data_IF_904655396498
#
_entry.id   IF_904655396498
#
_cell.length_a   1.000
_cell.length_b   1.000
_cell.length_c   1.000
_cell.angle_alpha   90.00
_cell.angle_beta   90.00
_cell.angle_gamma   90.00
#
_symmetry.space_group_name_H-M   'P 1'
#
loop_
_entity.id
_entity.type
_entity.pdbx_description
1 polymer ?
#
# COMPACT_ATOMS: atom_id res chain seq x y z
N UNK A 1 -23.71 3.29 7.54
CA UNK A 1 -23.73 4.40 7.98
C UNK A 1 -25.57 4.38 8.02
N UNK A 2 -26.22 5.01 8.98
CA UNK A 2 -27.34 4.81 8.93
C UNK A 2 -28.31 6.22 8.15
N UNK A 3 -29.02 6.17 7.34
CA UNK A 3 -29.79 6.99 7.00
C UNK A 3 -31.20 7.85 7.95
N UNK A 4 -31.06 8.77 7.87
CA UNK A 4 -32.28 9.32 9.08
C UNK A 4 -33.32 9.81 8.11
N UNK A 5 -34.05 9.79 7.24
CA UNK A 5 -34.66 10.79 6.67
C UNK A 5 -35.85 10.81 7.42
N UNK A 6 -36.30 12.10 8.06
CA UNK A 6 -37.52 12.76 8.57
C UNK A 6 -38.16 13.22 7.77
N UNK A 7 -38.89 13.08 7.27
CA UNK A 7 -39.75 13.29 6.42
C UNK A 7 -41.32 14.02 7.15
N UNK A 8 -41.61 14.75 7.65
CA UNK A 8 -42.62 15.51 8.45
C UNK A 8 -43.52 15.77 7.47
N UNK A 9 -44.59 15.20 7.14
CA UNK A 9 -45.65 15.37 6.19
C UNK A 9 -46.82 16.08 7.16
N UNK A 10 -46.78 17.60 6.85
CA UNK A 10 -48.01 18.54 7.43
C UNK A 10 -49.17 18.35 6.63
N UNK A 11 -50.19 17.57 6.86
CA UNK A 11 -51.15 18.05 6.66
C UNK A 11 -51.84 19.07 6.71
N UNK A 12 -52.22 19.54 5.43
CA UNK A 12 -53.57 20.75 5.16
C UNK A 12 -55.06 19.93 4.52
N UNK A 13 -55.35 20.09 6.03
CA UNK A 13 -57.08 19.80 5.16
C UNK A 13 -57.44 21.00 5.47
N UNK A 14 -57.76 21.64 4.18
CA UNK A 14 -58.59 23.17 4.07
C UNK A 14 -60.01 23.01 4.08
N UNK A 15 -60.88 23.08 5.02
CA UNK A 15 -62.28 22.95 5.15
C UNK A 15 -62.77 24.06 4.89
N UNK A 16 -63.79 23.72 3.01
CA UNK A 16 -64.59 24.79 2.54
C UNK A 16 -65.73 24.80 3.47
N UNK A 17 -65.24 26.12 4.32
CA UNK A 17 -66.56 26.99 5.26
C UNK A 17 -66.64 27.84 4.61
N UNK A 18 -67.29 28.53 3.59
CA UNK A 18 -68.36 29.82 3.35
C UNK A 18 -69.36 30.37 4.49
N UNK A 19 -68.71 31.07 4.96
CA UNK A 19 -69.46 32.01 5.70
C UNK A 19 -68.97 33.45 6.11
N UNK A 20 -70.20 34.24 5.32
CA UNK A 20 -70.07 35.91 5.63
C UNK A 20 -68.80 37.13 6.03
N UNK A 21 -69.14 37.75 5.29
CA UNK A 21 -68.23 39.10 5.20
C UNK A 21 -67.23 40.09 5.35
N UNK A 22 -67.26 40.68 4.62
CA UNK A 22 -66.08 41.82 4.43
C UNK A 22 -65.05 41.45 4.96
N UNK A 23 -63.66 41.41 3.91
CA UNK A 23 -62.70 42.05 3.36
C UNK A 23 -61.73 41.29 1.85
N UNK A 24 -62.11 41.60 1.46
CA UNK A 24 -62.30 40.58 -0.23
C UNK A 24 -60.85 40.65 -0.96
N UNK A 25 -60.17 42.14 -0.63
CA UNK A 25 -59.34 42.46 -1.60
C UNK A 25 -57.83 42.07 -0.96
N UNK A 26 -57.70 42.86 0.37
CA UNK A 26 -56.52 42.85 1.12
C UNK A 26 -55.61 41.45 1.68
N UNK A 27 -56.86 40.40 1.71
CA UNK A 27 -56.75 38.87 2.63
C UNK A 27 -56.34 37.99 1.20
N UNK A 28 -56.73 38.33 0.07
CA UNK A 28 -56.89 37.66 -1.07
C UNK A 28 -55.08 37.62 -1.77
N UNK A 29 -55.11 38.83 -2.02
CA UNK A 29 -53.73 40.02 -2.63
C UNK A 29 -52.76 39.22 -1.30
N UNK A 30 -52.58 39.43 -0.08
CA UNK A 30 -51.57 38.74 0.75
C UNK A 30 -51.05 37.44 0.90
N UNK A 31 -52.46 37.26 0.40
CA UNK A 31 -52.57 35.05 -0.31
C UNK A 31 -52.04 34.56 -1.51
N UNK A 32 -52.56 35.84 -2.83
CA UNK A 32 -51.43 35.33 -3.72
C UNK A 32 -49.69 35.67 -3.69
N UNK A 33 -49.66 37.02 -2.94
CA UNK A 33 -48.17 37.19 -2.59
C UNK A 33 -47.57 35.98 -1.96
N UNK A 34 -48.16 35.41 -1.25
CA UNK A 34 -47.43 34.37 -0.10
C UNK A 34 -47.37 33.58 -0.95
N UNK A 35 -48.26 32.73 -1.70
CA UNK A 35 -48.20 31.43 -2.66
C UNK A 35 -46.93 31.99 -3.78
N UNK A 36 -47.24 33.16 -4.50
CA UNK A 36 -46.05 33.45 -5.25
C UNK A 36 -44.60 33.34 -4.77
N UNK A 37 -44.23 33.97 -3.47
CA UNK A 37 -42.92 33.66 -2.70
C UNK A 37 -42.60 32.35 -2.21
N UNK A 38 -43.81 31.89 -1.69
CA UNK A 38 -43.78 29.97 -1.65
C UNK A 38 -43.39 29.34 -3.37
N UNK A 39 -43.51 29.72 -3.79
CA UNK A 39 -43.11 28.93 -5.05
C UNK A 39 -42.07 29.63 -5.93
N UNK A 40 -41.46 30.88 -5.86
CA UNK A 40 -40.21 31.01 -6.21
C UNK A 40 -38.97 30.40 -5.05
N UNK A 41 -39.57 29.96 -4.08
CA UNK A 41 -38.60 29.32 -2.71
C UNK A 41 -38.48 27.67 -3.09
N UNK A 42 -39.97 27.17 -3.12
CA UNK A 42 -39.69 25.74 -4.27
C UNK A 42 -38.66 25.85 -5.54
N UNK A 43 -38.54 26.87 -6.14
CA UNK A 43 -37.88 27.02 -7.81
C UNK A 43 -36.83 26.57 -7.23
N UNK A 44 -36.31 27.63 -6.03
CA UNK A 44 -34.75 28.19 -6.09
C UNK A 44 -34.12 26.65 -5.19
N UNK A 45 -35.01 25.99 -4.33
CA UNK A 45 -34.89 24.81 -3.27
C UNK A 45 -34.37 23.41 -4.46
N UNK A 46 -35.71 23.74 -5.70
CA UNK A 46 -35.24 22.61 -6.79
C UNK A 46 -34.37 22.98 -7.76
N UNK A 47 -33.77 24.34 -7.78
CA UNK A 47 -32.31 24.31 -8.28
C UNK A 47 -31.15 24.22 -7.48
N UNK A 48 -31.12 24.09 -6.04
CA UNK A 48 -29.93 23.53 -5.10
C UNK A 48 -30.16 22.31 -5.36
N UNK A 49 -30.96 21.55 -4.81
CA UNK A 49 -31.43 20.44 -5.11
C UNK A 49 -30.43 19.70 -6.52
N UNK A 50 -30.29 19.88 -7.34
CA UNK A 50 -30.20 20.18 -8.89
C UNK A 50 -29.18 20.06 -8.84
N UNK A 51 -27.92 20.90 -8.30
CA UNK A 51 -26.85 21.08 -8.01
C UNK A 51 -26.42 20.43 -7.37
N UNK A 52 -27.13 20.33 -5.86
CA UNK A 52 -26.50 19.56 -5.00
C UNK A 52 -26.38 17.83 -5.32
N UNK A 53 -27.16 17.27 -6.38
CA UNK A 53 -27.21 16.11 -6.68
C UNK A 53 -26.19 16.20 -8.10
N UNK A 54 -25.84 16.82 -9.03
CA UNK A 54 -24.99 17.25 -9.81
C UNK A 54 -23.65 17.03 -8.79
N UNK A 55 -22.93 17.56 -8.03
CA UNK A 55 -21.99 17.54 -6.53
C UNK A 55 -22.00 16.38 -6.41
N UNK A 56 -22.65 15.70 -5.81
CA UNK A 56 -22.68 13.88 -5.25
C UNK A 56 -22.57 13.43 -6.25
N UNK A 57 -22.84 13.37 -7.80
CA UNK A 57 -22.93 12.60 -8.71
C UNK A 57 -21.58 12.78 -9.51
N UNK A 58 -20.90 13.64 -9.26
CA UNK A 58 -19.23 14.35 -9.30
C UNK A 58 -18.49 13.51 -8.63
N UNK A 59 -18.53 13.75 -7.26
CA UNK A 59 -17.76 12.88 -5.80
C UNK A 59 -17.81 11.60 -5.92
N UNK A 60 -19.25 10.94 -6.31
CA UNK A 60 -19.13 9.33 -5.99
C UNK A 60 -18.44 8.96 -7.70
N UNK A 61 -17.96 9.71 -8.95
CA UNK A 61 -16.71 9.26 -9.55
C UNK A 61 -15.97 9.52 -9.31
N UNK A 62 -14.99 10.63 -8.53
CA UNK A 62 -14.01 10.81 -7.92
C UNK A 62 -13.33 9.62 -7.12
N UNK A 63 -14.66 8.83 -5.72
CA UNK A 63 -14.98 8.10 -5.46
C UNK A 63 -14.17 6.71 -6.11
N UNK A 64 -14.87 6.50 -6.85
CA UNK A 64 -15.17 5.20 -7.53
C UNK A 64 -13.59 5.37 -8.42
N UNK A 65 -13.10 6.58 -8.76
CA UNK A 65 -11.39 6.60 -9.36
C UNK A 65 -11.26 6.05 -8.65
N UNK A 66 -10.53 6.95 -7.33
CA UNK A 66 -9.83 7.02 -5.95
C UNK A 66 -9.91 5.21 -5.82
N UNK A 67 -11.16 4.46 -5.37
CA UNK A 67 -10.80 2.99 -5.35
C UNK A 67 -10.66 2.39 -6.44
N UNK A 68 -10.74 2.53 -7.73
CA UNK A 68 -9.48 2.12 -8.29
C UNK A 68 -8.05 2.09 -8.68
N UNK A 69 -7.70 3.04 -8.08
CA UNK A 69 -6.26 3.78 -8.10
C UNK A 69 -5.54 2.70 -6.79
N UNK A 70 -6.62 2.94 -5.97
CA UNK A 70 -6.07 1.91 -4.84
C UNK A 70 -5.51 0.66 -4.94
N UNK A 71 -6.95 0.09 -5.84
CA UNK A 71 -7.17 -1.41 -5.81
C UNK A 71 -5.48 -1.86 -6.80
N UNK A 72 -5.14 -0.76 -7.84
CA UNK A 72 -4.18 -0.63 -8.76
C UNK A 72 -2.63 -1.13 -7.90
N UNK A 73 -2.62 0.20 -6.97
CA UNK A 73 -1.47 0.33 -5.95
C UNK A 73 -0.91 -1.03 -4.94
N UNK A 74 -2.25 -1.63 -4.57
CA UNK A 74 -2.23 -3.03 -4.25
C UNK A 74 -1.91 -4.02 -4.71
N UNK A 75 -2.36 -4.03 -6.03
CA UNK A 75 -1.64 -4.81 -7.17
C UNK A 75 -0.75 -4.83 -7.44
N UNK A 76 0.27 -3.66 -7.13
CA UNK A 76 1.68 -2.98 -7.71
C UNK A 76 2.56 -3.70 -6.69
N UNK A 77 1.95 -3.35 -5.55
CA UNK A 77 2.44 -3.76 -4.22
C UNK A 77 2.74 -5.27 -4.07
N UNK A 78 1.65 -5.84 -4.26
CA UNK A 78 1.82 -7.36 -3.85
C UNK A 78 2.40 -8.48 -4.99
N UNK A 79 2.53 -7.49 -6.08
CA UNK A 79 3.76 -8.15 -7.01
C UNK A 79 4.76 -7.91 -6.64
N UNK A 80 5.45 -6.62 -6.15
CA UNK A 80 6.92 -6.07 -6.07
C UNK A 80 7.32 -6.99 -4.61
N UNK A 81 6.24 -7.31 -3.85
CA UNK A 81 6.36 -8.27 -2.76
C UNK A 81 6.74 -9.66 -3.04
N UNK A 82 6.22 -10.32 -3.92
CA UNK A 82 6.24 -11.19 -4.80
C UNK A 82 7.65 -11.47 -5.38
N UNK A 83 7.95 -10.51 -5.75
CA UNK A 83 9.21 -10.22 -6.73
C UNK A 83 10.57 -10.49 -5.70
N UNK A 84 10.38 -9.44 -4.52
CA UNK A 84 11.69 -9.61 -3.58
C UNK A 84 11.82 -11.05 -2.83
N UNK A 85 10.65 -11.37 -2.46
CA UNK A 85 10.54 -12.77 -1.95
C UNK A 85 11.18 -14.12 -3.06
N UNK A 86 11.21 -13.72 -4.22
CA UNK A 86 11.81 -14.92 -5.28
C UNK A 86 13.29 -13.93 -5.79
N UNK A 87 13.45 -12.92 -5.87
CA UNK A 87 15.02 -12.58 -5.34
C UNK A 87 15.64 -12.81 -4.36
N UNK A 88 14.88 -13.16 -3.35
CA UNK A 88 15.93 -13.34 -1.45
C UNK A 88 15.86 -14.87 -1.90
N UNK A 89 15.09 -15.60 -2.75
CA UNK A 89 14.98 -17.03 -2.81
C UNK A 89 16.04 -17.53 -3.65
N UNK A 90 16.36 -16.81 -4.23
CA UNK A 90 17.62 -16.94 -5.63
C UNK A 90 18.90 -17.16 -5.05
N UNK A 91 18.58 -15.69 -4.55
CA UNK A 91 20.11 -15.29 -3.74
C UNK A 91 20.47 -16.42 -2.81
N UNK A 92 19.79 -16.32 -1.98
CA UNK A 92 19.99 -17.70 -0.64
C UNK A 92 20.43 -18.76 -1.33
N UNK A 93 20.11 -19.21 -2.68
CA UNK A 93 20.37 -20.71 -3.47
C UNK A 93 21.66 -19.90 -3.82
N UNK A 94 21.95 -19.26 -4.56
CA UNK A 94 23.03 -19.03 -4.90
C UNK A 94 24.37 -18.84 -4.28
N UNK A 95 23.84 -17.81 -3.00
CA UNK A 95 25.28 -17.83 -1.84
C UNK A 95 25.08 -19.25 -1.39
N UNK A 96 24.43 -19.87 -1.04
CA UNK A 96 24.30 -21.81 -0.40
C UNK A 96 25.24 -22.48 -1.40
N UNK A 97 25.33 -22.19 -2.46
CA UNK A 97 26.25 -23.24 -3.41
C UNK A 97 27.67 -22.86 -3.48
N UNK A 98 27.30 -21.49 -3.33
CA UNK A 98 28.94 -20.89 -2.88
C UNK A 98 29.65 -21.51 -2.04
N UNK A 99 29.29 -20.94 -0.68
CA UNK A 99 29.67 -21.68 0.57
C UNK A 99 29.77 -23.28 0.81
N UNK A 100 29.04 -23.77 -0.12
CA UNK A 100 29.43 -25.32 -0.16
C UNK A 100 30.75 -25.31 -1.43
N UNK A 101 31.33 -24.65 -2.15
CA UNK A 101 32.10 -24.47 -3.02
C UNK A 101 33.41 -24.37 -2.18
N UNK A 102 32.83 -23.13 -1.50
CA UNK A 102 34.13 -22.71 -0.17
C UNK A 102 34.25 -24.20 0.98
N UNK A 103 33.73 -24.95 1.23
CA UNK A 103 34.05 -25.25 2.41
C UNK A 103 34.95 -26.72 1.48
N UNK A 104 34.35 -27.26 0.21
CA UNK A 104 35.10 -28.70 -0.30
C UNK A 104 36.19 -28.03 -0.87
N UNK A 105 36.76 -26.84 -1.32
CA UNK A 105 38.10 -26.24 -1.41
C UNK A 105 38.76 -25.71 -0.04
N UNK A 106 38.46 -25.77 0.90
CA UNK A 106 39.10 -25.38 2.23
C UNK A 106 39.16 -26.84 2.73
N UNK A 107 38.59 -27.56 2.62
CA UNK A 107 38.73 -29.28 2.62
C UNK A 107 39.97 -29.53 1.92
N UNK A 108 39.89 -29.03 0.42
CA UNK A 108 40.95 -29.35 0.09
C UNK A 108 42.43 -29.20 0.31
N UNK A 109 42.59 -27.48 0.91
CA UNK A 109 43.61 -26.44 1.70
C UNK A 109 43.82 -27.36 2.93
N UNK A 110 43.16 -27.68 3.43
CA UNK A 110 43.02 -28.70 4.81
C UNK A 110 44.00 -29.87 4.65
N UNK A 111 44.44 -30.46 3.08
CA UNK A 111 45.08 -31.63 2.95
C UNK A 111 46.54 -31.03 2.86
N UNK A 112 46.17 -30.09 2.81
CA UNK A 112 48.18 -29.74 2.66
C UNK A 112 48.79 -29.60 3.83
N UNK A 113 49.88 -29.99 4.03
CA UNK A 113 50.41 -30.58 5.14
C UNK A 113 51.35 -29.07 5.24
N UNK A 114 51.63 -28.57 4.92
CA UNK A 114 52.59 -27.16 4.99
C UNK A 114 51.65 -26.50 6.47
N UNK A 115 52.72 -25.90 7.34
CA UNK A 115 51.73 -24.82 8.27
C UNK A 115 51.05 -23.49 7.99
N UNK A 116 51.69 -22.81 6.92
CA UNK A 116 50.86 -22.03 6.63
C UNK A 116 49.74 -22.33 5.71
N UNK A 117 49.37 -23.48 5.18
CA UNK A 117 48.13 -23.55 4.61
C UNK A 117 47.34 -24.15 5.61
N UNK A 118 47.77 -24.88 6.54
CA UNK A 118 46.74 -24.93 8.12
C UNK A 118 46.74 -24.10 8.35
N UNK A 119 47.27 -22.67 8.73
CA UNK A 119 47.00 -21.48 9.27
C UNK A 119 46.03 -20.96 8.78
N UNK A 120 46.36 -20.42 6.96
CA UNK A 120 45.43 -20.39 6.28
C UNK A 120 43.59 -21.26 6.21
N UNK A 121 43.94 -22.65 6.45
CA UNK A 121 42.61 -23.22 6.65
C UNK A 121 41.71 -22.68 7.32
N UNK A 122 42.48 -22.60 8.87
CA UNK A 122 41.72 -22.32 10.05
C UNK A 122 41.19 -20.95 9.62
N UNK A 123 42.00 -19.72 9.91
CA UNK A 123 41.57 -18.61 9.30
C UNK A 123 39.96 -18.32 8.26
N UNK A 124 40.04 -19.38 7.19
CA UNK A 124 39.01 -19.60 6.08
C UNK A 124 37.89 -19.85 7.12
N UNK A 125 37.62 -20.83 7.89
CA UNK A 125 37.00 -21.58 7.93
C UNK A 125 36.20 -20.82 9.33
N UNK A 126 37.02 -20.02 9.80
CA UNK A 126 36.64 -18.84 11.11
C UNK A 126 35.81 -17.71 9.74
N UNK A 127 35.58 -17.32 8.94
CA UNK A 127 35.25 -16.47 8.08
C UNK A 127 33.72 -17.23 7.32
N UNK A 128 34.25 -18.19 6.75
CA UNK A 128 33.32 -18.98 6.36
C UNK A 128 31.85 -19.18 7.35
N UNK A 129 32.56 -19.55 8.32
CA UNK A 129 31.36 -19.67 9.44
C UNK A 129 30.54 -18.58 9.41
N UNK A 130 31.27 -17.20 10.01
CA UNK A 130 30.60 -15.53 9.95
C UNK A 130 29.94 -15.73 8.94
N UNK A 131 30.23 -15.30 7.80
CA UNK A 131 29.29 -15.25 6.64
C UNK A 131 28.41 -16.60 6.38
N UNK A 132 28.27 -17.75 6.77
CA UNK A 132 27.31 -18.23 7.62
C UNK A 132 25.92 -17.51 8.43
N UNK A 133 26.66 -17.39 8.89
CA UNK A 133 25.55 -16.74 10.18
C UNK A 133 25.12 -15.61 9.64
N UNK A 134 25.68 -14.48 8.90
CA UNK A 134 25.20 -13.63 8.22
C UNK A 134 24.19 -14.22 7.17
N UNK A 135 24.37 -15.25 6.73
CA UNK A 135 23.44 -15.32 5.79
C UNK A 135 22.06 -16.29 6.59
N UNK A 136 22.35 -16.50 7.26
CA UNK A 136 21.04 -17.51 8.33
C UNK A 136 20.12 -15.93 8.65
N UNK A 137 20.26 -15.14 8.46
CA UNK A 137 19.77 -13.70 9.25
C UNK A 137 19.50 -12.91 7.50
N UNK A 138 19.42 -13.39 6.38
CA UNK A 138 19.11 -12.88 4.52
C UNK A 138 17.79 -13.31 4.92
N UNK A 139 17.05 -13.98 5.18
CA UNK A 139 15.40 -13.77 4.95
C UNK A 139 14.36 -12.84 5.70
N UNK A 140 15.64 -12.48 6.98
CA UNK A 140 14.61 -11.43 8.03
C UNK A 140 15.40 -9.93 7.12
N UNK A 141 16.29 -9.98 6.41
CA UNK A 141 16.36 -8.57 6.28
C UNK A 141 15.57 -7.57 5.76
N UNK A 142 15.69 -6.15 6.22
CA UNK A 142 14.70 -5.23 5.42
C UNK A 142 14.93 -4.68 4.01
N UNK A 143 13.72 -4.80 3.44
CA UNK A 143 13.78 -4.51 1.67
C UNK A 143 14.84 -3.50 1.67
N UNK A 144 14.47 -2.24 2.42
CA UNK A 144 15.51 -1.13 2.57
C UNK A 144 16.86 -0.88 2.63
N UNK A 145 17.38 -2.14 3.11
CA UNK A 145 18.87 -2.41 3.33
C UNK A 145 19.00 -3.29 2.57
N UNK A 146 18.48 -4.23 1.61
CA UNK A 146 18.63 -5.72 1.02
C UNK A 146 19.92 -5.54 0.31
N UNK A 147 20.11 -4.29 -0.81
CA UNK A 147 21.42 -4.02 -1.73
C UNK A 147 22.62 -3.53 -0.56
N UNK A 148 22.78 -2.86 0.65
CA UNK A 148 24.05 -3.01 0.93
C UNK A 148 24.32 -4.15 1.53
N UNK A 149 23.43 -5.30 1.91
CA UNK A 149 23.52 -6.54 2.68
C UNK A 149 24.07 -6.91 2.06
N UNK A 150 23.80 -7.26 0.47
CA UNK A 150 24.32 -8.19 -0.70
C UNK A 150 25.44 -7.96 -1.32
N UNK A 151 26.15 -6.80 -1.28
CA UNK A 151 27.29 -5.80 -1.92
C UNK A 151 28.45 -6.38 -0.71
N UNK A 152 27.55 -6.44 0.45
CA UNK A 152 29.03 -6.44 1.94
C UNK A 152 28.75 -8.42 1.72
N UNK A 153 27.82 -9.15 1.62
CA UNK A 153 28.35 -10.45 1.39
C UNK A 153 29.03 -10.78 -0.07
N UNK A 154 28.61 -10.04 -0.65
CA UNK A 154 29.29 -10.71 -1.99
C UNK A 154 31.18 -10.14 -1.98
N UNK A 155 31.08 -9.08 -1.62
CA UNK A 155 32.62 -8.44 -1.35
C UNK A 155 33.33 -9.67 0.00
N UNK A 156 32.82 -9.76 0.93
CA UNK A 156 32.75 -10.89 1.98
C UNK A 156 33.20 -11.93 0.66
N UNK A 157 32.80 -13.26 -0.12
CA UNK A 157 32.51 -14.10 -0.76
C UNK A 157 34.13 -13.85 -2.12
N UNK A 158 34.23 -12.70 -2.45
CA UNK A 158 35.07 -12.10 -3.41
C UNK A 158 36.66 -12.46 -2.46
N UNK A 159 36.18 -11.85 -1.06
CA UNK A 159 38.13 -11.98 -0.29
C UNK A 159 38.15 -12.97 -0.08
N UNK A 160 37.16 -14.04 0.34
CA UNK A 160 37.29 -15.25 0.47
C UNK A 160 38.10 -16.13 -0.72
N UNK A 161 37.30 -15.77 -1.85
CA UNK A 161 37.79 -16.60 -2.84
C UNK A 161 39.52 -16.39 -3.25
N UNK A 162 39.91 -14.81 -3.44
CA UNK A 162 41.19 -14.49 -3.48
C UNK A 162 41.95 -15.25 -2.58
N UNK A 163 41.39 -15.06 -1.30
CA UNK A 163 42.56 -15.95 -0.18
C UNK A 163 42.38 -17.59 -0.11
N UNK A 164 41.53 -17.90 -0.81
CA UNK A 164 41.81 -19.17 -1.03
C UNK A 164 42.55 -19.81 -2.14
N UNK A 165 41.75 -18.63 -3.33
CA UNK A 165 42.95 -19.35 -4.46
C UNK A 165 44.22 -18.76 -4.31
N UNK A 166 45.10 -17.78 -3.88
CA UNK A 166 46.58 -17.53 -2.85
C UNK A 166 47.26 -18.24 -2.27
N UNK A 167 46.26 -19.18 -1.16
CA UNK A 167 46.32 -20.64 -0.75
C UNK A 167 46.75 -21.85 -1.53
N UNK A 168 46.11 -22.39 -2.30
CA UNK A 168 45.86 -23.09 -3.10
C UNK A 168 46.58 -23.23 -4.29
N UNK A 169 47.34 -21.78 -4.87
CA UNK A 169 48.67 -22.31 -5.46
C UNK A 169 49.24 -22.91 -4.95
#
# INVERSE_FOLDING_TARGET
>A
MRSIIWTSIISATFLVGAATGCKKKEATDNAAESVAKATDNVNEQKKDLAEAKKDVADQQKDVADKQIDVAVQQGEKGMAEAELVAARTAYATTTKDRMTKFEARIAELDKKADAKSKETAAALHVRHATLKTKLDGLQTQASATWNNFTKDVDSSFDSLEKDLNDALK
#
